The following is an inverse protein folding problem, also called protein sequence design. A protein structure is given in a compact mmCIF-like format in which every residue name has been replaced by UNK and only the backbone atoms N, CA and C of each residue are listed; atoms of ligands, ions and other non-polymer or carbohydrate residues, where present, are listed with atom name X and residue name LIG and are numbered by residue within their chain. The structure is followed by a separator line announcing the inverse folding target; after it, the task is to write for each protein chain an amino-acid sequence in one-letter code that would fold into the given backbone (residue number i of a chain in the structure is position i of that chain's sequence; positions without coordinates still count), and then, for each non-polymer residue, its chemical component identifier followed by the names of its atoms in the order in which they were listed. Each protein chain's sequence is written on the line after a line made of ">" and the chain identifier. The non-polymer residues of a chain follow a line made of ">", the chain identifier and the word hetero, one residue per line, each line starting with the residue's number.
data_IF_697116042817
#
_entry.id   IF_697116042817
#
_cell.length_a   1.000
_cell.length_b   1.000
_cell.length_c   1.000
_cell.angle_alpha   90.00
_cell.angle_beta   90.00
_cell.angle_gamma   90.00
#
_symmetry.space_group_name_H-M   'P 1'
#
loop_
_entity.id
_entity.type
_entity.pdbx_description
1 polymer ?
#
# COMPACT_ATOMS: atom_id res chain seq x y z
N UNK A 1 17.41 -40.13 42.78
CA UNK A 1 16.34 -40.92 41.66
C UNK A 1 15.39 -39.39 41.24
N UNK A 2 15.24 -39.06 40.44
CA UNK A 2 14.37 -39.15 39.34
C UNK A 2 12.85 -38.66 39.95
N UNK A 3 12.15 -37.55 39.83
CA UNK A 3 11.84 -36.47 38.14
C UNK A 3 11.88 -35.12 38.21
N UNK A 4 12.09 -34.96 37.33
CA UNK A 4 11.45 -33.09 36.71
C UNK A 4 10.34 -33.30 36.60
N UNK A 5 9.76 -31.92 36.76
CA UNK A 5 8.54 -30.96 36.23
C UNK A 5 8.76 -29.56 36.50
N UNK A 6 9.45 -29.10 35.01
CA UNK A 6 9.61 -27.96 34.67
C UNK A 6 8.51 -27.50 34.43
N UNK A 7 8.27 -26.34 35.10
CA UNK A 7 6.41 -25.42 34.86
C UNK A 7 6.22 -24.86 33.79
N UNK A 8 5.14 -25.29 32.82
CA UNK A 8 4.45 -24.76 31.72
C UNK A 8 4.22 -23.01 32.05
N UNK A 9 4.30 -22.19 30.80
CA UNK A 9 3.45 -21.46 30.47
C UNK A 9 4.23 -20.89 29.17
N UNK A 10 3.19 -21.05 28.24
CA UNK A 10 2.86 -20.09 26.74
C UNK A 10 4.34 -19.72 25.93
N UNK A 11 4.28 -20.02 24.67
CA UNK A 11 3.07 -19.58 23.44
C UNK A 11 3.04 -20.23 22.38
N UNK A 12 2.15 -21.66 22.30
CA UNK A 12 1.96 -22.28 20.89
C UNK A 12 1.21 -21.13 19.97
N UNK A 13 1.56 -20.80 18.78
CA UNK A 13 1.31 -19.86 17.93
C UNK A 13 0.13 -21.03 17.37
N UNK A 14 -1.41 -20.88 17.97
CA UNK A 14 -2.30 -21.45 17.13
C UNK A 14 -3.21 -21.10 16.40
N UNK A 15 -3.04 -21.91 15.30
CA UNK A 15 -3.58 -21.91 14.11
C UNK A 15 -5.18 -21.73 13.91
N UNK A 16 -5.87 -20.52 14.58
CA UNK A 16 -6.68 -20.42 14.43
C UNK A 16 -7.57 -21.15 12.63
N UNK A 17 -7.94 -22.03 12.46
CA UNK A 17 -8.40 -22.55 11.18
C UNK A 17 -9.38 -21.41 10.49
N UNK A 18 -9.79 -21.13 9.28
CA UNK A 18 -10.78 -20.49 8.31
C UNK A 18 -11.95 -20.46 9.15
N UNK A 19 -12.16 -21.63 9.03
CA UNK A 19 -13.52 -22.32 9.54
C UNK A 19 -13.46 -22.38 11.14
N UNK A 20 -13.68 -21.69 12.71
CA UNK A 20 -14.15 -22.57 13.55
C UNK A 20 -15.21 -23.62 13.82
N UNK A 21 -14.08 -24.08 15.64
CA UNK A 21 -14.80 -25.47 15.40
C UNK A 21 -15.93 -25.14 16.05
N UNK A 22 -17.05 -26.25 16.35
CA UNK A 22 -18.46 -25.81 15.95
C UNK A 22 -19.17 -25.82 15.18
N UNK A 23 -19.38 -26.81 13.62
CA UNK A 23 -20.31 -26.87 13.04
C UNK A 23 -20.48 -28.92 13.50
N UNK A 24 -21.24 -28.59 13.85
CA UNK A 24 -21.83 -30.33 14.02
C UNK A 24 -21.92 -31.11 13.10
N UNK A 25 -21.16 -32.46 12.80
CA UNK A 25 -21.30 -33.60 11.87
C UNK A 25 -21.72 -34.53 12.52
N UNK A 26 -22.70 -34.45 12.18
CA UNK A 26 -23.89 -35.56 12.07
C UNK A 26 -23.38 -36.08 11.35
N UNK A 27 -22.72 -37.70 11.57
CA UNK A 27 -22.58 -38.75 10.61
C UNK A 27 -23.54 -39.42 9.83
N UNK A 28 -23.39 -38.84 8.21
CA UNK A 28 -24.48 -39.69 7.57
C UNK A 28 -23.15 -40.75 6.50
N UNK A 29 -23.18 -42.42 7.11
CA UNK A 29 -22.44 -43.36 6.07
C UNK A 29 -23.63 -43.29 5.60
N UNK A 30 -23.50 -43.24 4.26
CA UNK A 30 -23.37 -44.40 3.06
C UNK A 30 -22.85 -43.65 1.48
N UNK A 31 -22.26 -45.01 1.36
CA UNK A 31 -21.70 -45.05 -0.49
C UNK A 31 -19.89 -44.45 -0.58
N UNK A 32 -19.06 -45.34 -0.59
CA UNK A 32 -18.00 -45.00 -1.47
C UNK A 32 -17.09 -43.77 -2.05
N UNK A 33 -18.11 -42.81 -1.96
CA UNK A 33 -17.30 -41.35 -2.07
C UNK A 33 -16.74 -40.77 -1.52
N UNK A 34 -15.91 -39.56 -1.06
CA UNK A 34 -15.02 -39.05 -0.28
C UNK A 34 -16.07 -38.05 1.05
N UNK A 35 -15.54 -38.64 2.27
CA UNK A 35 -16.33 -38.27 3.33
C UNK A 35 -16.69 -36.71 2.82
N UNK A 36 -17.62 -36.12 3.99
CA UNK A 36 -17.96 -34.45 3.90
C UNK A 36 -16.63 -33.84 4.72
N UNK A 37 -16.14 -34.78 5.30
CA UNK A 37 -14.77 -34.46 6.46
C UNK A 37 -13.16 -34.39 5.24
N UNK A 38 -13.21 -35.29 4.50
CA UNK A 38 -12.05 -35.58 3.50
C UNK A 38 -12.69 -34.11 2.54
N UNK A 39 -13.73 -33.57 1.89
CA UNK A 39 -13.87 -32.97 1.00
C UNK A 39 -13.38 -31.48 1.79
N UNK A 40 -14.12 -31.15 2.88
CA UNK A 40 -13.46 -29.88 3.49
C UNK A 40 -12.09 -29.76 3.96
N UNK A 41 -11.43 -31.06 3.65
CA UNK A 41 -9.98 -31.02 4.23
C UNK A 41 -9.09 -30.54 2.74
N UNK A 42 -9.43 -31.10 1.85
CA UNK A 42 -9.17 -30.48 0.65
C UNK A 42 -9.22 -29.51 -0.23
N UNK A 43 -10.72 -28.69 0.67
CA UNK A 43 -11.29 -27.25 0.34
C UNK A 43 -10.07 -26.02 1.28
N UNK A 44 -9.77 -26.66 2.55
CA UNK A 44 -9.07 -25.76 3.53
C UNK A 44 -7.53 -25.73 3.33
N UNK A 45 -6.91 -27.20 2.50
CA UNK A 45 -5.68 -27.38 2.02
C UNK A 45 -5.94 -26.68 0.96
N UNK A 46 -6.45 -26.32 0.10
CA UNK A 46 -6.62 -25.49 -1.29
C UNK A 46 -6.32 -23.90 -0.95
N UNK A 47 -6.98 -23.75 0.13
CA UNK A 47 -7.34 -22.33 0.82
C UNK A 47 -5.76 -21.74 0.86
N UNK A 48 -5.10 -22.49 1.74
CA UNK A 48 -4.16 -22.13 2.16
C UNK A 48 -2.92 -22.18 1.19
N UNK A 49 -2.76 -22.90 0.27
CA UNK A 49 -1.88 -22.77 -1.02
C UNK A 49 -1.98 -21.90 -1.60
N UNK A 50 -3.00 -21.51 -1.98
CA UNK A 50 -4.19 -20.51 -3.05
C UNK A 50 -3.37 -18.81 -2.19
N UNK A 51 -3.59 -18.95 -0.58
CA UNK A 51 -3.19 -17.88 0.03
C UNK A 51 -1.92 -18.20 -0.06
N UNK A 52 -0.45 -19.16 -0.13
CA UNK A 52 0.59 -18.43 -0.27
C UNK A 52 1.12 -18.29 -1.25
N UNK A 53 0.15 -18.48 -2.70
CA UNK A 53 0.53 -18.03 -3.87
C UNK A 53 0.29 -16.66 -4.00
N UNK A 54 -0.31 -15.78 -3.39
CA UNK A 54 -0.29 -14.51 -3.19
C UNK A 54 0.40 -13.40 -2.96
N UNK A 55 1.36 -13.03 -3.66
CA UNK A 55 2.57 -12.46 -3.10
C UNK A 55 2.41 -10.92 -2.32
N UNK A 56 1.03 -10.38 -2.45
CA UNK A 56 0.41 -9.24 -1.51
C UNK A 56 0.31 -9.63 -0.16
N UNK A 57 0.92 -9.27 1.23
CA UNK A 57 0.45 -9.44 2.23
C UNK A 57 -1.12 -8.50 2.55
N UNK A 58 -1.29 -7.70 2.09
CA UNK A 58 -2.50 -6.39 1.80
C UNK A 58 -3.40 -7.50 0.96
N UNK A 59 -3.39 -7.85 -0.25
CA UNK A 59 -4.67 -8.56 -0.75
C UNK A 59 -4.64 -10.14 -0.22
N UNK A 60 -4.12 -10.76 0.53
CA UNK A 60 -3.87 -11.53 1.34
C UNK A 60 -5.04 -11.59 2.40
N UNK A 61 -4.91 -10.73 3.59
CA UNK A 61 -5.66 -9.54 4.48
C UNK A 61 -7.01 -10.22 4.02
N UNK A 62 -6.90 -8.71 2.75
CA UNK A 62 -8.29 -8.35 1.89
C UNK A 62 -8.94 -9.86 1.32
N UNK A 63 -8.76 -10.56 0.57
CA UNK A 63 -9.22 -12.08 0.39
C UNK A 63 -9.75 -12.24 1.56
N UNK A 64 -8.95 -13.25 2.34
CA UNK A 64 -9.32 -13.84 3.73
C UNK A 64 -10.48 -12.91 4.40
N UNK A 65 -10.75 -11.64 4.50
CA UNK A 65 -11.42 -11.00 4.98
C UNK A 65 -13.43 -11.50 3.93
N UNK A 66 -12.66 -11.18 2.45
CA UNK A 66 -13.76 -11.31 1.51
C UNK A 66 -14.31 -12.82 1.75
N UNK A 67 -13.51 -13.88 1.63
CA UNK A 67 -13.87 -14.60 2.06
C UNK A 67 -14.92 -15.85 3.48
N UNK A 68 -14.15 -15.06 4.21
CA UNK A 68 -14.99 -14.99 5.85
C UNK A 68 -16.70 -14.43 5.72
N UNK A 69 -16.42 -12.83 5.42
CA UNK A 69 -17.45 -12.50 5.17
C UNK A 69 -19.01 -13.04 4.38
N UNK A 70 -17.83 -13.71 2.70
CA UNK A 70 -19.12 -14.30 2.02
C UNK A 70 -19.83 -15.93 2.47
N UNK A 71 -18.83 -16.60 3.21
CA UNK A 71 -19.13 -17.69 3.88
C UNK A 71 -20.39 -17.80 5.28
N UNK A 72 -20.20 -16.20 5.48
CA UNK A 72 -20.96 -16.14 6.55
C UNK A 72 -21.94 -15.70 5.99
N UNK A 73 -22.48 -15.30 4.49
CA UNK A 73 -23.66 -14.71 4.46
C UNK A 73 -24.15 -15.61 3.31
N UNK A 74 -23.37 -16.74 2.90
CA UNK A 74 -23.82 -17.47 1.96
C UNK A 74 -24.45 -19.00 2.61
N UNK A 75 -24.27 -19.10 3.62
CA UNK A 75 -25.06 -20.41 4.80
C UNK A 75 -24.60 -21.41 4.20
N UNK A 76 -23.77 -21.89 3.09
CA UNK A 76 -23.03 -23.30 1.95
C UNK A 76 -22.08 -23.15 2.17
N UNK A 77 -21.84 -24.78 1.90
CA UNK A 77 -20.40 -25.08 1.87
C UNK A 77 -19.67 -24.60 0.53
N UNK A 78 -18.30 -24.06 0.21
CA UNK A 78 -17.57 -23.92 -0.82
C UNK A 78 -18.12 -24.68 -2.23
N UNK A 79 -18.22 -25.98 -1.88
CA UNK A 79 -18.58 -26.70 -3.17
C UNK A 79 -20.22 -26.42 -3.96
N UNK A 80 -21.14 -25.92 -2.65
CA UNK A 80 -22.54 -25.87 -2.76
C UNK A 80 -22.93 -24.51 -3.77
N UNK A 81 -21.90 -23.42 -3.57
CA UNK A 81 -22.22 -22.00 -4.38
C UNK A 81 -22.61 -21.80 -5.25
N UNK A 82 -23.24 -21.50 -5.56
CA UNK A 82 -23.96 -21.30 -7.35
C UNK A 82 -23.91 -19.56 -7.49
N UNK A 83 -23.83 -19.32 -9.03
CA UNK A 83 -24.58 -17.92 -9.37
C UNK A 83 -25.00 -16.67 -8.18
N UNK A 84 -26.33 -17.76 -7.79
CA UNK A 84 -27.51 -16.88 -7.37
C UNK A 84 -26.70 -16.62 -5.91
N UNK A 85 -26.00 -17.28 -4.90
CA UNK A 85 -25.37 -16.54 -3.66
C UNK A 85 -24.56 -15.30 -3.97
N UNK A 86 -23.44 -15.56 -4.96
CA UNK A 86 -23.07 -14.54 -5.27
C UNK A 86 -23.39 -13.12 -5.85
N UNK A 87 -24.32 -13.43 -6.73
CA UNK A 87 -25.59 -12.31 -6.98
C UNK A 87 -26.45 -11.44 -5.57
N UNK A 88 -26.70 -12.73 -5.07
CA UNK A 88 -27.30 -12.18 -3.20
C UNK A 88 -26.11 -10.97 -3.02
N UNK A 89 -25.24 -11.97 -2.47
CA UNK A 89 -24.06 -11.09 -1.69
C UNK A 89 -23.76 -10.05 -2.48
N UNK A 90 -23.55 -9.78 -3.84
CA UNK A 90 -23.07 -9.09 -4.13
C UNK A 90 -24.42 -7.90 -4.10
N UNK A 91 -25.91 -7.86 -4.34
CA UNK A 91 -26.59 -6.89 -3.43
C UNK A 91 -26.89 -7.02 -2.15
N UNK A 92 -26.55 -7.53 -1.67
CA UNK A 92 -26.16 -7.45 -0.07
C UNK A 92 -25.40 -5.98 0.44
N UNK A 93 -23.45 -6.10 0.02
CA UNK A 93 -22.53 -5.42 0.01
C UNK A 93 -22.86 -4.09 -0.83
N UNK A 94 -23.82 -4.05 -1.76
CA UNK A 94 -24.41 -2.55 -2.14
C UNK A 94 -25.60 -2.30 -1.09
N UNK A 95 -26.64 -2.97 -1.03
CA UNK A 95 -27.77 -2.59 0.44
C UNK A 95 -26.51 -1.68 1.69
N UNK A 96 -25.82 -2.24 1.93
CA UNK A 96 -24.28 -1.97 3.30
C UNK A 96 -24.20 -0.66 2.73
N UNK A 97 -24.05 0.05 0.95
CA UNK A 97 -23.62 0.86 0.73
C UNK A 97 -22.11 1.43 0.53
N UNK A 98 -21.58 0.04 0.75
CA UNK A 98 -20.17 -0.14 0.38
C UNK A 98 -19.95 0.36 -1.23
N UNK A 99 -18.76 0.75 -1.62
CA UNK A 99 -18.18 0.87 -2.85
C UNK A 99 -18.23 0.27 -3.29
N UNK A 100 -18.35 0.89 -5.13
CA UNK A 100 -18.22 -0.35 -6.29
C UNK A 100 -16.88 -1.01 -6.24
N UNK A 101 -15.24 -0.44 -5.46
CA UNK A 101 -14.13 -0.93 -5.44
C UNK A 101 -14.44 -1.64 -4.70
N UNK A 102 -14.82 -1.76 -3.65
CA UNK A 102 -15.07 -2.99 -2.32
C UNK A 102 -16.04 -3.58 -2.99
N UNK A 103 -16.84 -3.85 -3.52
CA UNK A 103 -17.76 -5.00 -4.04
C UNK A 103 -16.30 -5.47 -5.35
N UNK A 104 -15.48 -4.90 -5.86
CA UNK A 104 -15.03 -5.35 -7.22
C UNK A 104 -14.01 -6.30 -6.41
N UNK A 105 -13.30 -5.83 -5.50
CA UNK A 105 -11.95 -6.42 -4.74
C UNK A 105 -12.80 -7.77 -4.09
N UNK A 106 -13.77 -7.48 -3.64
CA UNK A 106 -14.13 -8.95 -2.42
C UNK A 106 -14.34 -9.81 -3.71
N UNK A 107 -15.90 -9.43 -5.21
CA UNK A 107 -15.83 -10.56 -6.29
C UNK A 107 -14.29 -10.68 -6.74
N UNK A 108 -13.30 -9.51 -7.06
CA UNK A 108 -12.20 -10.93 -7.61
C UNK A 108 -11.92 -11.99 -6.71
N UNK A 109 -11.82 -11.66 -5.20
CA UNK A 109 -11.23 -13.12 -4.27
C UNK A 109 -12.04 -13.76 -4.25
N UNK A 110 -13.19 -13.84 -4.68
CA UNK A 110 -14.14 -15.11 -4.88
C UNK A 110 -13.38 -16.09 -5.84
N UNK A 111 -13.41 -14.94 -6.83
CA UNK A 111 -13.69 -15.58 -8.46
C UNK A 111 -11.78 -16.35 -8.82
N UNK A 112 -10.99 -15.14 -8.03
CA UNK A 112 -9.48 -15.75 -7.91
C UNK A 112 -9.10 -17.09 -7.46
N UNK A 113 -10.08 -17.43 -6.09
CA UNK A 113 -10.28 -18.95 -5.70
C UNK A 113 -10.60 -20.10 -6.07
N UNK A 114 -11.83 -19.53 -6.95
CA UNK A 114 -12.59 -20.54 -7.66
C UNK A 114 -11.66 -21.23 -8.95
N UNK A 115 -11.31 -20.28 -9.27
CA UNK A 115 -10.06 -20.52 -10.25
C UNK A 115 -9.03 -21.19 -10.16
N UNK A 116 -8.37 -20.53 -9.06
CA UNK A 116 -6.86 -21.37 -8.44
C UNK A 116 -7.80 -23.20 -8.32
N UNK A 117 -9.07 -23.50 -7.39
CA UNK A 117 -9.13 -24.48 -7.55
C UNK A 117 -9.95 -25.67 -9.15
N UNK A 118 -9.86 -24.56 -9.71
CA UNK A 118 -10.17 -25.30 -11.54
C UNK A 118 -8.83 -25.34 -11.98
N UNK A 119 -7.85 -24.53 -12.11
CA UNK A 119 -6.64 -24.02 -12.49
C UNK A 119 -5.67 -24.72 -12.21
N UNK A 120 -5.26 -24.52 -11.20
CA UNK A 120 -3.73 -24.59 -10.26
C UNK A 120 -3.85 -25.33 -9.26
N UNK A 121 -5.34 -26.40 -8.55
CA UNK A 121 -5.15 -27.09 -7.52
C UNK A 121 -5.95 -28.46 -7.91
N UNK A 122 -4.98 -29.68 -7.86
CA UNK A 122 -5.46 -31.21 -7.91
C UNK A 122 -6.18 -31.66 -6.80
N UNK A 123 -6.71 -32.94 -6.71
CA UNK A 123 -7.12 -34.07 -5.87
C UNK A 123 -6.86 -35.24 -6.85
N UNK A 124 -6.93 -36.51 -5.61
CA UNK A 124 -7.17 -37.45 -6.37
C UNK A 124 -8.17 -37.89 -5.99
N UNK A 125 -9.01 -38.33 -7.34
CA UNK A 125 -10.66 -38.96 -6.76
C UNK A 125 -10.40 -40.34 -6.70
N UNK A 126 -11.59 -40.76 -6.08
CA UNK A 126 -11.89 -42.32 -6.08
C UNK A 126 -11.70 -43.31 -7.20
N UNK A 127 -11.42 -42.71 -8.37
CA UNK A 127 -10.81 -43.88 -9.23
C UNK A 127 -9.54 -43.68 -9.79
N UNK A 128 -8.91 -42.87 -8.04
CA UNK A 128 -7.52 -42.90 -8.67
C UNK A 128 -6.63 -41.87 -9.50
N UNK A 129 -7.23 -41.39 -10.04
CA UNK A 129 -7.21 -39.94 -11.29
C UNK A 129 -7.64 -38.52 -10.57
N UNK A 130 -5.91 -37.96 -10.90
CA UNK A 130 -5.89 -36.43 -10.81
C UNK A 130 -6.95 -35.91 -11.07
N UNK A 131 -7.35 -34.98 -10.41
CA UNK A 131 -8.58 -34.23 -11.13
C UNK A 131 -8.71 -32.61 -10.30
N UNK A 132 -9.17 -32.04 -10.87
CA UNK A 132 -9.31 -30.36 -10.37
C UNK A 132 -10.14 -30.54 -8.60
N UNK A 133 -10.11 -29.78 -8.68
CA UNK A 133 -10.70 -29.99 -7.16
C UNK A 133 -12.29 -28.90 -7.27
N UNK A 134 -12.79 -28.37 -8.08
CA UNK A 134 -13.86 -27.85 -8.34
C UNK A 134 -13.71 -27.34 -10.22
N UNK A 135 -14.87 -27.61 -10.55
CA UNK A 135 -15.07 -27.10 -12.32
C UNK A 135 -15.46 -26.33 -12.59
N UNK A 136 -16.14 -25.14 -11.60
CA UNK A 136 -16.49 -24.29 -11.90
C UNK A 136 -16.29 -22.95 -10.82
N UNK A 137 -17.09 -22.04 -11.59
CA UNK A 137 -16.67 -20.67 -10.89
C UNK A 137 -17.89 -19.84 -10.67
N UNK A 138 -18.60 -19.70 -9.35
CA UNK A 138 -19.38 -19.06 -9.69
C UNK A 138 -19.29 -17.41 -9.43
N UNK A 139 -18.27 -17.05 -9.45
CA UNK A 139 -18.02 -15.36 -9.24
C UNK A 139 -17.45 -14.82 -10.66
N UNK A 140 -17.48 -15.97 -11.69
CA UNK A 140 -16.84 -15.45 -12.90
C UNK A 140 -17.55 -14.15 -13.61
N UNK A 141 -18.66 -14.44 -13.70
CA UNK A 141 -18.98 -13.30 -14.35
C UNK A 141 -18.72 -11.97 -14.14
N UNK A 142 -18.51 -11.43 -15.40
CA UNK A 142 -18.29 -9.65 -15.19
C UNK A 142 -19.33 -8.99 -15.35
N UNK A 143 -20.83 -9.71 -15.28
CA UNK A 143 -21.80 -8.60 -15.02
C UNK A 143 -22.47 -8.25 -13.32
N UNK A 144 -21.68 -8.97 -12.41
CA UNK A 144 -22.11 -8.46 -11.21
C UNK A 144 -20.62 -7.55 -11.06
N UNK A 145 -19.73 -6.99 -11.42
CA UNK A 145 -18.47 -6.03 -11.47
C UNK A 145 -18.99 -4.89 -11.95
N UNK A 146 -19.22 -3.66 -11.25
CA UNK A 146 -19.36 -2.51 -11.66
C UNK A 146 -17.75 -1.84 -12.55
N UNK A 147 -18.31 -1.57 -13.16
CA UNK A 147 -17.33 -0.54 -14.60
C UNK A 147 -16.48 0.82 -13.59
N UNK A 148 -15.52 0.65 -13.02
CA UNK A 148 -14.93 1.49 -12.43
C UNK A 148 -14.05 2.25 -13.08
N UNK A 149 -14.69 3.78 -13.45
CA UNK A 149 -13.68 4.86 -14.15
C UNK A 149 -12.65 4.86 -12.71
N UNK A 150 -11.65 4.85 -13.28
CA UNK A 150 -10.16 5.12 -12.94
C UNK A 150 -10.16 6.75 -12.34
N UNK A 151 -10.26 7.83 -13.35
CA UNK A 151 -10.03 9.12 -13.41
C UNK A 151 -11.56 9.92 -12.98
N UNK A 152 -12.71 9.83 -13.34
CA UNK A 152 -14.00 10.35 -13.08
C UNK A 152 -14.55 10.74 -11.95
N UNK A 153 -13.61 10.88 -10.57
CA UNK A 153 -14.08 11.33 -9.56
C UNK A 153 -12.51 11.53 -8.57
N UNK A 154 -11.96 11.72 -9.21
CA UNK A 154 -9.86 11.89 -8.40
C UNK A 154 -10.69 13.57 -7.84
N UNK A 155 -10.03 13.40 -6.64
CA UNK A 155 -9.88 14.80 -5.57
C UNK A 155 -8.45 14.94 -6.12
N UNK A 156 -8.52 16.18 -6.33
CA UNK A 156 -7.27 17.10 -5.74
C UNK A 156 -7.26 18.36 -5.69
N UNK A 157 -6.25 19.68 -5.46
CA UNK A 157 -6.38 20.43 -4.52
C UNK A 157 -5.71 21.62 -6.19
N UNK A 158 -6.59 22.92 -6.08
CA UNK A 158 -5.59 23.67 -6.86
C UNK A 158 -3.90 24.02 -6.75
N UNK A 159 -3.78 25.02 -7.50
CA UNK A 159 -2.67 25.38 -7.12
C UNK A 159 -2.42 26.64 -5.43
N UNK A 160 -3.62 27.11 -5.76
CA UNK A 160 -3.98 28.04 -4.31
C UNK A 160 -4.24 27.49 -2.84
N UNK A 161 -4.64 26.12 -2.99
CA UNK A 161 -5.12 25.08 -1.96
C UNK A 161 -4.18 24.85 -1.95
N UNK A 162 -2.87 23.67 -2.60
CA UNK A 162 -1.76 23.09 -2.48
C UNK A 162 -0.70 24.28 -2.00
N UNK A 163 -0.45 25.83 -2.24
CA UNK A 163 0.13 26.55 -1.38
C UNK A 163 -0.53 26.95 0.00
N UNK A 164 -1.80 27.13 0.15
CA UNK A 164 -2.44 27.40 1.73
C UNK A 164 -1.99 26.06 2.61
N UNK A 165 -2.15 24.79 1.69
CA UNK A 165 -1.93 23.62 2.57
C UNK A 165 0.03 23.75 3.27
N UNK A 166 0.73 23.62 2.17
CA UNK A 166 2.08 24.28 2.34
C UNK A 166 2.60 25.47 3.49
N UNK A 167 1.53 26.51 3.43
CA UNK A 167 2.16 27.77 4.19
C UNK A 167 1.34 27.05 5.81
N UNK A 168 0.19 26.35 5.75
CA UNK A 168 -0.03 26.26 6.60
C UNK A 168 0.97 25.53 7.95
N UNK A 169 1.86 25.16 7.26
CA UNK A 169 2.99 24.23 8.34
C UNK A 169 3.96 25.23 8.62
N UNK A 170 4.06 25.79 10.02
CA UNK A 170 4.68 26.33 10.73
C UNK A 170 6.06 25.61 10.70
N UNK A 171 7.00 26.44 9.71
CA UNK A 171 8.56 25.67 9.73
C UNK A 171 10.01 26.12 11.03
N UNK A 172 8.92 26.56 12.30
CA UNK A 172 9.82 26.96 13.31
C UNK A 172 10.18 25.64 14.59
N UNK A 173 9.86 24.33 13.84
CA UNK A 173 9.89 23.31 14.77
C UNK A 173 10.62 21.89 14.16
N UNK A 174 10.96 21.20 14.31
CA UNK A 174 11.55 19.73 13.73
C UNK A 174 10.15 19.09 13.26
N UNK A 175 9.41 19.41 14.03
CA UNK A 175 8.02 18.62 13.18
C UNK A 175 7.37 19.47 11.72
N UNK A 176 7.56 20.86 12.09
CA UNK A 176 7.04 21.59 11.24
C UNK A 176 8.18 21.50 9.72
N UNK A 177 9.37 21.39 9.82
CA UNK A 177 10.10 21.21 9.37
C UNK A 177 9.77 19.70 8.13
N UNK A 178 10.09 18.40 9.32
CA UNK A 178 9.55 17.17 8.70
C UNK A 178 8.61 17.16 7.63
N UNK A 179 7.17 17.84 8.31
CA UNK A 179 6.13 17.68 7.51
C UNK A 179 6.41 18.59 6.19
N UNK A 180 6.87 19.96 6.28
CA UNK A 180 6.68 20.86 5.21
C UNK A 180 7.48 19.62 3.95
N UNK A 181 8.50 19.74 4.37
CA UNK A 181 9.11 18.67 3.22
C UNK A 181 8.58 17.50 2.91
N UNK A 182 7.85 16.35 3.92
CA UNK A 182 7.24 15.50 3.44
C UNK A 182 5.89 15.78 2.47
N UNK A 183 5.02 16.49 3.06
CA UNK A 183 4.30 17.11 1.61
C UNK A 183 4.68 18.19 0.55
N UNK A 184 6.18 18.77 0.35
CA UNK A 184 6.30 19.17 -0.21
C UNK A 184 7.08 17.83 -1.43
N UNK A 185 7.43 16.98 -0.76
CA UNK A 185 7.95 15.74 -1.45
C UNK A 185 6.78 15.11 -2.25
N UNK A 186 5.97 14.90 -1.89
CA UNK A 186 4.59 14.62 -2.36
C UNK A 186 4.21 15.41 -3.67
N UNK A 187 3.76 16.51 -3.33
CA UNK A 187 3.81 17.19 -4.42
C UNK A 187 4.76 17.50 -5.51
N UNK A 188 5.97 16.95 -5.39
CA UNK A 188 7.28 17.59 -6.00
C UNK A 188 7.36 16.60 -7.20
N UNK A 189 7.17 15.04 -6.20
CA UNK A 189 7.64 13.94 -6.77
C UNK A 189 6.19 13.23 -7.30
N UNK A 190 4.99 13.45 -7.15
CA UNK A 190 3.44 12.86 -7.46
C UNK A 190 3.61 11.25 -7.02
N UNK A 191 4.75 11.49 -6.37
CA UNK A 191 4.81 9.62 -5.98
C UNK A 191 3.86 9.08 -4.84
N UNK A 192 3.67 7.45 -4.85
CA UNK A 192 2.80 6.84 -3.96
C UNK A 192 3.11 7.37 -2.51
N UNK A 193 2.21 7.00 -1.64
CA UNK A 193 2.56 7.28 0.11
C UNK A 193 3.18 5.94 0.61
N UNK A 194 4.10 4.82 -0.39
CA UNK A 194 4.63 4.08 0.21
C UNK A 194 6.12 4.37 -0.62
N UNK A 195 5.83 4.96 -1.56
CA UNK A 195 7.36 5.39 -2.15
C UNK A 195 8.11 6.77 -1.49
N UNK A 196 6.96 7.40 -0.87
CA UNK A 196 7.52 8.77 -0.42
C UNK A 196 8.17 8.52 1.20
N UNK A 197 6.84 7.53 1.81
CA UNK A 197 7.12 7.28 3.41
C UNK A 197 8.38 6.70 3.72
N UNK A 198 8.68 5.27 2.42
CA UNK A 198 10.35 4.82 2.88
C UNK A 198 11.35 5.41 1.94
N UNK A 199 11.42 6.23 1.59
CA UNK A 199 12.68 6.93 1.23
C UNK A 199 13.43 6.86 2.25
N UNK A 200 14.92 6.39 1.67
CA UNK A 200 15.97 6.37 2.94
C UNK A 200 17.14 7.47 2.17
N UNK A 201 17.95 7.72 3.20
CA UNK A 201 19.18 8.62 3.02
C UNK A 201 19.95 7.71 1.76
N UNK A 202 20.01 6.83 1.84
CA UNK A 202 20.82 5.93 0.50
C UNK A 202 20.43 5.68 -0.97
N UNK A 203 19.05 6.68 -0.89
CA UNK A 203 18.12 6.44 -2.12
C UNK A 203 18.59 7.74 -2.63
N UNK A 204 19.18 8.93 -2.55
CA UNK A 204 19.82 9.97 -2.51
C UNK A 204 20.81 9.77 -2.98
N UNK A 205 21.84 10.27 -4.48
CA UNK A 205 22.87 10.03 -5.08
C UNK A 205 22.98 11.84 -6.10
N UNK A 206 24.22 12.64 -5.69
CA UNK A 206 24.27 13.69 -6.64
C UNK A 206 25.53 13.43 -8.05
N UNK A 207 24.37 13.67 -8.78
CA UNK A 207 25.17 13.92 -9.89
C UNK A 207 25.48 14.51 -10.87
N UNK A 208 26.36 15.65 -11.45
CA UNK A 208 26.63 16.85 -12.45
C UNK A 208 25.79 17.59 -11.57
N UNK A 209 25.99 18.13 -10.55
CA UNK A 209 25.71 19.11 -9.57
C UNK A 209 24.53 18.93 -9.20
N UNK A 210 23.33 17.86 -9.53
CA UNK A 210 22.11 17.40 -9.26
C UNK A 210 21.51 16.66 -8.19
N UNK A 211 20.66 16.81 -7.44
CA UNK A 211 20.43 15.50 -7.01
C UNK A 211 19.03 14.62 -7.53
N UNK A 212 20.01 13.14 -7.05
CA UNK A 212 18.56 12.68 -7.71
C UNK A 212 18.29 11.47 -6.75
N UNK A 213 17.22 10.54 -6.56
CA UNK A 213 16.49 9.75 -5.83
C UNK A 213 16.10 8.85 -6.61
N UNK A 214 16.01 7.57 -6.21
CA UNK A 214 15.65 6.20 -6.35
C UNK A 214 14.39 5.89 -6.01
N UNK A 215 13.42 5.21 -6.37
CA UNK A 215 12.26 4.37 -5.77
C UNK A 215 11.86 3.00 -6.28
N UNK A 216 11.48 2.78 -5.69
CA UNK A 216 11.09 1.12 -5.92
C UNK A 216 9.05 0.43 -5.70
N UNK A 217 8.14 0.59 -6.85
CA UNK A 217 6.70 0.71 -6.80
C UNK A 217 6.17 -0.89 -6.87
N UNK A 218 5.00 -0.87 -6.98
CA UNK A 218 4.23 -2.24 -7.81
C UNK A 218 4.60 -2.57 -8.85
N UNK A 219 5.89 -3.15 -9.41
CA UNK A 219 5.78 -3.67 -10.89
C UNK A 219 7.00 -2.46 -11.60
N UNK A 220 7.45 -1.55 -10.92
CA UNK A 220 8.79 -1.12 -11.01
C UNK A 220 9.47 -1.09 -9.67
N UNK A 221 11.05 -1.26 -10.44
CA UNK A 221 11.94 -1.48 -9.58
C UNK A 221 13.56 -0.27 -10.07
N UNK A 222 13.71 0.04 -9.03
CA UNK A 222 15.04 1.43 -9.25
C UNK A 222 14.77 1.99 -9.97
N UNK A 223 13.79 2.69 -10.07
CA UNK A 223 13.23 3.71 -10.71
C UNK A 223 14.18 5.31 -10.30
N UNK A 224 14.56 5.76 -11.36
CA UNK A 224 15.31 7.47 -11.03
C UNK A 224 14.51 8.56 -11.17
N UNK A 225 14.67 9.12 -10.86
CA UNK A 225 14.04 10.71 -11.03
C UNK A 225 14.77 11.55 -10.62
N UNK A 226 14.79 12.99 -11.27
CA UNK A 226 15.79 14.22 -10.29
C UNK A 226 14.76 14.47 -8.98
N UNK A 227 15.56 14.82 -7.77
CA UNK A 227 15.17 15.46 -6.50
C UNK A 227 15.68 17.04 -7.02
N UNK A 228 14.32 17.94 -7.03
CA UNK A 228 14.29 19.17 -7.24
C UNK A 228 14.71 19.81 -5.66
N UNK A 229 15.95 21.10 -6.23
CA UNK A 229 16.29 21.67 -5.38
C UNK A 229 16.08 22.39 -4.09
N UNK A 230 14.24 22.73 -4.38
CA UNK A 230 13.77 23.47 -2.95
C UNK A 230 13.87 22.08 -2.11
N UNK A 231 13.02 20.79 -2.81
CA UNK A 231 13.20 19.63 -1.90
C UNK A 231 13.99 19.30 -0.84
N UNK A 232 14.83 19.13 -1.85
CA UNK A 232 16.34 18.91 -1.10
C UNK A 232 16.94 19.73 -0.14
N UNK A 233 16.89 21.19 -0.26
CA UNK A 233 16.80 22.07 0.79
C UNK A 233 15.90 21.66 1.97
N UNK A 234 14.73 21.71 1.91
CA UNK A 234 13.76 21.13 2.76
C UNK A 234 14.13 19.82 3.86
N UNK A 235 14.50 19.03 2.62
CA UNK A 235 14.78 17.76 3.54
C UNK A 235 16.63 18.08 4.45
N UNK A 236 17.01 18.71 4.14
CA UNK A 236 18.32 18.82 4.07
C UNK A 236 18.01 19.14 5.94
N UNK A 237 17.32 20.79 5.71
CA UNK A 237 16.86 21.75 7.08
C UNK A 237 16.29 21.20 7.77
N UNK A 238 15.40 20.21 7.73
CA UNK A 238 15.12 19.06 8.89
C UNK A 238 16.02 18.22 9.23
N UNK A 239 16.31 17.50 8.24
CA UNK A 239 17.16 16.21 9.47
C UNK A 239 18.85 17.03 10.16
N UNK A 240 18.95 18.09 9.69
CA UNK A 240 20.19 19.44 10.78
C UNK A 240 19.08 19.84 11.69
N UNK A 241 18.10 20.06 11.64
CA UNK A 241 17.62 20.61 13.06
C UNK A 241 16.90 19.31 13.65
N UNK A 242 16.64 18.14 13.33
CA UNK A 242 16.51 17.05 13.74
C UNK A 242 17.91 16.65 14.57
N UNK A 243 18.95 17.06 14.45
CA UNK A 243 20.53 16.81 14.77
C UNK A 243 20.86 15.28 14.16
N UNK A 244 20.02 15.14 12.78
CA UNK A 244 20.55 13.91 12.59
C UNK A 244 21.50 13.78 11.11
N UNK A 245 21.54 15.03 10.22
CA UNK A 245 22.85 15.57 9.76
C UNK A 245 23.94 15.84 10.40
N UNK A 246 25.40 15.51 10.95
CA UNK A 246 26.01 15.92 11.81
C UNK A 246 26.64 17.55 11.40
N UNK A 247 27.94 17.95 12.40
CA UNK A 247 28.15 19.08 11.42
C UNK A 247 28.75 19.36 10.34
N UNK A 248 28.67 19.49 9.31
CA UNK A 248 28.81 19.71 7.84
C UNK A 248 30.19 20.53 8.06
N UNK A 249 31.20 19.46 7.89
CA UNK A 249 32.20 19.98 7.77
C UNK A 249 32.56 21.12 6.58
N UNK A 250 33.13 22.14 6.41
CA UNK A 250 33.16 22.94 5.49
C UNK A 250 34.77 22.54 4.78
N UNK A 251 34.70 21.40 4.68
CA UNK A 251 35.84 20.40 3.84
C UNK A 251 35.34 20.11 2.50
N UNK A 252 36.54 20.71 1.52
CA UNK A 252 36.61 20.50 -0.10
C UNK A 252 35.92 19.23 -0.89
N UNK A 253 36.29 17.97 0.48
CA UNK A 253 36.48 17.01 0.03
C UNK A 253 35.48 15.88 0.27
N UNK A 254 34.36 16.42 0.77
CA UNK A 254 33.21 15.54 1.68
C UNK A 254 32.87 14.93 0.42
N UNK A 255 32.20 13.48 0.55
CA UNK A 255 31.49 12.87 -0.16
C UNK A 255 29.94 13.55 -0.64
N UNK A 256 29.53 13.02 -1.96
CA UNK A 256 28.68 13.57 -2.87
C UNK A 256 26.80 13.68 -2.33
N UNK A 257 26.88 13.14 -1.00
CA UNK A 257 26.00 13.59 -0.30
C UNK A 257 26.47 13.75 1.23
N UNK A 258 25.89 14.74 1.98
CA UNK A 258 27.02 14.70 3.82
C UNK A 258 26.40 13.26 4.45
N UNK A 259 27.22 12.25 4.48
CA UNK A 259 27.39 11.10 5.19
C UNK A 259 27.71 11.03 6.83
N UNK A 260 27.99 12.21 6.83
CA UNK A 260 28.49 12.10 8.62
C UNK A 260 26.81 12.11 9.18
N UNK A 261 26.46 11.48 10.06
CA UNK A 261 25.35 11.53 10.61
C UNK A 261 24.25 10.64 10.64
N UNK A 262 24.36 10.56 9.24
CA UNK A 262 22.88 9.59 8.74
C UNK A 262 23.89 8.13 7.93
N UNK A 263 23.00 6.89 7.97
CA UNK A 263 23.45 5.64 7.24
C UNK A 263 22.46 5.86 5.76
N UNK A 264 22.91 5.24 5.03
CA UNK A 264 22.05 4.71 3.74
C UNK A 264 21.07 4.30 4.29
N UNK A 265 20.44 3.52 5.38
CA UNK A 265 19.32 2.44 5.91
C UNK A 265 18.36 3.48 6.56
N UNK A 266 18.80 4.51 6.64
CA UNK A 266 17.79 5.59 7.44
C UNK A 266 17.01 5.90 6.72
N UNK A 267 15.58 5.83 6.97
CA UNK A 267 14.47 6.26 6.21
C UNK A 267 14.58 8.41 7.04
N UNK A 268 14.32 8.98 5.58
CA UNK A 268 13.91 10.26 6.01
C UNK A 268 12.94 11.05 6.73
N UNK A 269 11.77 10.29 6.43
CA UNK A 269 10.55 10.57 7.20
C UNK A 269 10.52 9.95 8.06
N UNK A 270 10.49 10.36 9.15
CA UNK A 270 10.41 9.31 10.64
C UNK A 270 9.65 9.67 11.78
N UNK A 271 8.99 8.62 12.70
CA UNK A 271 8.46 9.57 13.81
C UNK A 271 9.11 10.08 14.61
N UNK A 272 9.45 11.28 15.32
CA UNK A 272 10.11 12.26 16.24
C UNK A 272 10.58 11.85 17.58
N UNK A 273 9.20 11.17 18.01
CA UNK A 273 9.14 10.74 19.41
C UNK A 273 8.81 9.43 19.61
N UNK A 274 8.84 8.54 20.50
CA UNK A 274 8.15 7.28 20.61
C UNK A 274 6.81 7.46 21.73
N UNK A 275 5.88 8.41 20.76
CA UNK A 275 4.87 8.46 21.59
C UNK A 275 4.13 6.81 21.41
N UNK A 276 3.96 5.84 20.66
CA UNK A 276 3.60 4.61 20.47
C UNK A 276 4.61 3.42 21.92
N UNK A 277 5.38 4.15 22.15
CA UNK A 277 5.88 3.18 23.26
C UNK A 277 4.69 3.34 24.67
N UNK A 278 3.59 3.94 24.56
CA UNK A 278 2.75 4.61 25.48
C UNK A 278 1.42 3.55 25.63
N UNK A 279 1.50 2.60 24.32
CA UNK A 279 0.33 2.06 24.26
C UNK A 279 0.61 0.61 24.56
N UNK A 280 -0.38 -0.09 25.35
CA UNK A 280 0.01 -1.72 26.14
C UNK A 280 0.33 -2.59 25.04
N UNK A 281 0.30 -2.78 23.85
CA UNK A 281 0.36 -3.93 22.93
C UNK A 281 1.69 -3.36 21.62
N UNK A 282 2.46 -2.27 21.99
CA UNK A 282 3.36 -2.05 21.10
C UNK A 282 4.49 -2.73 22.02
N UNK A 283 5.71 -2.86 21.25
CA UNK A 283 7.14 -3.87 21.99
C UNK A 283 7.60 -2.30 22.06
N UNK A 284 8.52 -3.30 23.81
CA UNK A 284 9.42 -2.20 24.42
C UNK A 284 10.73 -2.02 23.59
N UNK A 285 10.66 -2.32 22.29
CA UNK A 285 11.92 -1.73 21.22
C UNK A 285 12.29 -0.34 21.34
N UNK A 286 13.77 -0.53 21.59
CA UNK A 286 14.50 1.18 22.01
C UNK A 286 13.70 1.41 20.81
N UNK A 287 13.03 3.47 20.74
CA UNK A 287 13.35 3.79 19.43
C UNK A 287 14.11 4.11 19.07
N UNK A 288 14.88 4.04 17.74
CA UNK A 288 16.00 4.53 17.29
C UNK A 288 15.61 5.16 16.02
N UNK A 289 15.66 7.16 16.24
CA UNK A 289 15.35 7.27 15.17
C UNK A 289 15.87 6.82 13.79
N UNK A 290 15.55 7.30 12.94
CA UNK A 290 15.62 7.00 11.38
C UNK A 290 14.88 5.39 10.88
N UNK A 291 15.32 4.55 12.36
CA UNK A 291 15.22 3.06 11.78
C UNK A 291 13.61 2.66 11.15
N UNK A 292 13.11 3.63 11.53
CA UNK A 292 11.21 3.44 10.96
C UNK A 292 10.68 4.28 10.26
N UNK A 293 9.78 4.05 9.11
CA UNK A 293 9.62 5.17 8.85
C UNK A 293 8.19 5.46 9.01
N UNK A 294 7.63 6.68 9.13
CA UNK A 294 6.55 7.40 9.57
C UNK A 294 5.15 6.42 8.72
N UNK A 295 4.24 5.78 9.81
CA UNK A 295 3.10 5.07 9.52
C UNK A 295 2.13 5.95 8.70
N UNK A 296 1.85 5.28 7.59
CA UNK A 296 0.59 5.50 6.92
C UNK A 296 -0.46 6.43 7.51
N UNK A 297 -0.86 5.73 8.41
CA UNK A 297 -1.98 6.57 9.29
C UNK A 297 -1.22 7.94 9.55
N UNK A 298 -0.23 7.72 10.45
CA UNK A 298 0.48 8.80 10.98
C UNK A 298 0.55 9.89 9.41
N UNK A 299 0.78 9.91 8.04
CA UNK A 299 1.17 10.61 7.31
C UNK A 299 -0.85 10.98 6.96
N UNK A 300 -1.41 10.49 7.23
CA UNK A 300 -3.29 10.91 7.34
C UNK A 300 -3.16 11.70 8.00
N UNK A 301 -2.63 11.50 9.22
CA UNK A 301 -3.36 12.36 10.13
C UNK A 301 -2.85 13.89 10.17
N UNK A 302 -1.40 13.78 9.86
CA UNK A 302 -0.85 15.01 9.39
C UNK A 302 -1.27 15.75 8.08
N UNK A 303 -1.68 15.18 7.32
CA UNK A 303 -2.54 16.23 6.04
C UNK A 303 -3.82 16.74 6.33
N UNK A 304 -4.58 15.90 7.23
CA UNK A 304 -5.72 16.36 7.62
C UNK A 304 -5.38 17.38 8.62
N UNK A 305 -4.48 17.43 9.46
CA UNK A 305 -4.17 18.76 10.42
C UNK A 305 -4.09 19.86 9.52
N UNK A 306 -3.43 19.56 8.49
CA UNK A 306 -2.29 20.56 8.01
C UNK A 306 -3.74 21.52 6.95
N UNK A 307 -4.84 20.40 6.09
CA UNK A 307 -5.57 20.63 5.43
C UNK A 307 -6.83 21.62 6.36
N UNK A 308 -7.33 21.45 7.54
CA UNK A 308 -7.63 22.32 8.38
C UNK A 308 -7.64 23.23 8.80
N UNK A 309 -6.03 23.24 9.27
CA UNK A 309 -5.57 24.58 9.34
C UNK A 309 -5.08 25.38 8.09
N UNK A 310 -4.96 25.44 6.78
CA UNK A 310 -5.21 25.85 5.44
C UNK A 310 -7.02 26.13 5.34
N UNK A 311 -8.01 25.69 5.99
CA UNK A 311 -9.35 26.08 5.50
C UNK A 311 -9.94 25.13 4.84
N UNK A 312 -9.33 23.79 4.29
CA UNK A 312 -9.78 22.74 3.49
C UNK A 312 -10.86 21.74 3.91
N UNK A 313 -11.34 21.15 3.09
CA UNK A 313 -12.44 20.09 3.30
C UNK A 313 -11.52 19.30 4.07
N UNK A 314 -10.96 18.87 4.72
CA UNK A 314 -10.02 17.37 5.40
C UNK A 314 -11.06 16.12 5.53
N UNK A 315 -12.19 16.36 5.57
CA UNK A 315 -13.02 14.78 4.77
C UNK A 315 -12.57 14.03 3.61
N UNK A 316 -12.33 15.40 2.57
CA UNK A 316 -12.13 15.04 0.82
C UNK A 316 -10.86 14.73 0.74
N UNK A 317 -9.78 15.22 1.61
CA UNK A 317 -8.76 15.34 1.40
C UNK A 317 -8.07 13.58 2.08
N UNK A 318 -7.26 13.13 1.30
CA UNK A 318 -6.51 11.52 1.42
C UNK A 318 -5.06 12.01 0.75
N UNK A 319 -3.77 11.12 1.38
CA UNK A 319 -2.96 10.97 0.82
C UNK A 319 -2.70 11.24 -0.92
N UNK A 320 -3.63 10.56 -1.51
CA UNK A 320 -3.73 9.95 -2.75
C UNK A 320 -4.20 11.40 -3.73
N UNK A 321 -4.77 12.49 -2.79
CA UNK A 321 -5.35 13.89 -3.08
C UNK A 321 -4.09 14.45 -3.83
N UNK A 322 -2.81 14.22 -3.10
CA UNK A 322 -1.64 15.15 -3.23
C UNK A 322 -1.22 14.68 -4.29
N UNK A 323 -0.81 13.09 -4.90
CA UNK A 323 -0.65 12.83 -6.19
C UNK A 323 -1.27 13.47 -7.11
N UNK A 324 -2.94 13.64 -6.84
CA UNK A 324 -3.22 13.92 -8.56
C UNK A 324 -3.44 15.25 -8.10
N UNK A 325 -2.91 16.40 -7.48
CA UNK A 325 -2.77 17.66 -7.67
C UNK A 325 -0.91 17.84 -7.87
N UNK A 326 0.11 16.91 -7.24
CA UNK A 326 0.86 16.81 -8.14
C UNK A 326 0.66 16.79 -10.49
N UNK A 327 -0.11 16.03 -10.75
CA UNK A 327 -0.26 15.81 -11.90
C UNK A 327 -0.99 17.11 -12.56
N UNK A 328 -2.22 17.57 -11.57
CA UNK A 328 -2.45 18.99 -12.49
C UNK A 328 -1.70 20.17 -12.02
N UNK A 329 -0.83 20.14 -11.17
CA UNK A 329 0.02 21.18 -11.24
C UNK A 329 0.59 21.79 -12.76
N UNK A 330 1.48 20.30 -12.93
CA UNK A 330 2.21 20.10 -13.81
C UNK A 330 1.53 19.95 -15.38
N UNK A 331 0.05 19.67 -15.17
CA UNK A 331 -1.15 19.81 -16.51
C UNK A 331 -0.92 21.81 -16.46
N UNK A 332 -0.87 22.41 -15.48
CA UNK A 332 -1.15 23.94 -15.16
C UNK A 332 0.47 24.32 -15.57
N UNK A 333 1.00 23.97 -15.79
CA UNK A 333 2.51 24.06 -16.21
C UNK A 333 2.82 24.24 -17.70
N UNK A 334 1.99 23.20 -17.92
CA UNK A 334 2.01 23.02 -19.38
C UNK A 334 2.33 21.53 -19.82
N UNK A 335 2.37 20.78 -19.24
CA UNK A 335 3.13 19.56 -19.33
C UNK A 335 1.99 18.77 -20.04
N UNK A 336 1.99 17.47 -21.00
CA UNK A 336 0.86 17.27 -21.77
C UNK A 336 0.77 16.22 -20.86
N UNK A 337 -0.05 15.27 -21.29
CA UNK A 337 -0.80 14.01 -20.77
C UNK A 337 0.33 12.66 -20.59
N UNK A 338 0.84 12.64 -22.06
CA UNK A 338 2.23 11.80 -21.86
C UNK A 338 3.32 11.78 -20.91
N UNK A 339 3.51 13.04 -20.78
CA UNK A 339 4.52 13.30 -19.79
C UNK A 339 4.16 13.57 -18.19
N UNK A 340 3.12 14.06 -18.30
CA UNK A 340 2.05 13.52 -16.82
C UNK A 340 1.98 12.48 -16.45
N UNK A 341 1.71 11.38 -17.44
CA UNK A 341 1.99 10.24 -17.09
C UNK A 341 2.80 9.06 -16.92
N UNK A 342 4.12 9.61 -17.92
CA UNK A 342 5.27 9.37 -17.30
C UNK A 342 6.13 9.88 -16.26
N UNK A 343 6.04 11.12 -15.73
CA UNK A 343 6.49 11.66 -14.98
C UNK A 343 5.73 10.68 -13.39
N UNK A 344 4.52 10.68 -13.67
CA UNK A 344 3.36 9.63 -12.28
C UNK A 344 3.96 8.19 -12.19
N UNK A 345 4.41 8.08 -13.53
CA UNK A 345 5.34 6.12 -13.75
C UNK A 345 3.64 5.79 -13.67
N UNK A 346 2.48 5.99 -14.57
CA UNK A 346 1.44 4.63 -14.51
C UNK A 346 2.03 2.95 -15.09
N UNK A 347 1.21 2.40 -14.87
CA UNK A 347 1.37 0.92 -15.30
C UNK A 347 0.34 0.51 -15.83
N UNK A 348 -0.72 1.25 -16.44
CA UNK A 348 -1.97 1.12 -17.41
C UNK A 348 -1.11 0.97 -19.24
N UNK A 349 -1.07 -0.05 -19.58
CA UNK A 349 -0.75 -0.74 -20.98
C UNK A 349 -0.98 0.34 -21.90
N UNK A 350 -1.52 1.29 -21.65
CA UNK A 350 -1.63 2.66 -22.63
C UNK A 350 -0.51 3.44 -22.94
N UNK A 351 0.75 3.60 -21.48
CA UNK A 351 2.22 4.37 -21.79
C UNK A 351 2.66 3.09 -22.07
N UNK A 352 2.98 3.06 -23.21
CA UNK A 352 4.36 1.80 -23.29
C UNK A 352 5.48 2.01 -22.55
N UNK A 353 6.04 1.07 -22.05
CA UNK A 353 7.12 0.95 -21.14
C UNK A 353 8.34 1.39 -22.11
N UNK A 354 8.23 2.34 -23.13
CA UNK A 354 9.51 2.66 -23.94
C UNK A 354 9.28 4.45 -23.74
N UNK A 355 8.04 5.32 -23.02
CA UNK A 355 7.74 6.42 -22.59
C UNK A 355 8.50 6.32 -20.94
N UNK A 356 8.56 5.36 -20.15
CA UNK A 356 9.09 5.66 -19.01
C UNK A 356 10.42 5.36 -18.77
N UNK A 357 11.07 4.36 -19.42
CA UNK A 357 12.58 4.24 -19.87
C UNK A 357 12.93 5.91 -20.69
N UNK A 358 12.09 6.52 -21.49
CA UNK A 358 12.67 7.68 -22.45
C UNK A 358 12.61 9.09 -20.97
N UNK A 359 11.92 8.68 -20.08
CA UNK A 359 12.16 10.01 -18.70
C UNK A 359 13.03 9.81 -17.54
N UNK A 360 13.06 8.73 -17.42
CA UNK A 360 14.37 8.33 -16.14
C UNK A 360 15.78 8.91 -16.54
N UNK A 361 15.75 9.09 -15.40
CA UNK A 361 17.62 9.95 -15.23
C UNK A 361 17.46 11.27 -16.24
N UNK A 362 16.64 11.70 -16.83
CA UNK A 362 16.32 13.12 -17.58
C UNK A 362 16.27 14.12 -16.77
N UNK A 363 16.27 15.38 -16.50
CA UNK A 363 16.52 17.06 -15.84
C UNK A 363 14.81 16.81 -16.12
N UNK A 364 14.23 17.32 -14.95
CA UNK A 364 13.00 17.94 -14.75
C UNK A 364 13.18 19.30 -15.57
N UNK A 365 12.47 19.60 -16.36
CA UNK A 365 11.79 20.81 -17.23
C UNK A 365 10.82 22.07 -16.50
N UNK A 366 9.79 21.62 -15.86
CA UNK A 366 8.20 21.74 -15.86
C UNK A 366 8.14 21.92 -14.44
N UNK A 367 9.48 22.00 -13.51
CA UNK A 367 9.35 21.76 -12.00
C UNK A 367 9.38 23.13 -11.47
N UNK A 368 10.48 24.17 -12.54
CA UNK A 368 10.45 25.61 -12.18
C UNK A 368 8.70 26.24 -12.10
N UNK A 369 8.42 25.98 -12.99
CA UNK A 369 6.98 26.63 -13.46
C UNK A 369 5.74 26.01 -12.08
N UNK A 370 5.79 25.02 -11.67
CA UNK A 370 5.17 24.67 -10.48
C UNK A 370 5.74 25.08 -9.28
N UNK A 371 7.14 25.53 -9.35
CA UNK A 371 7.39 26.41 -7.80
C UNK A 371 7.01 27.69 -8.24
N UNK A 372 6.68 28.11 -9.06
CA UNK A 372 5.83 29.62 -9.15
C UNK A 372 4.79 29.31 -8.84
N UNK A 373 3.30 28.53 -9.16
CA UNK A 373 2.67 28.18 -9.22
C UNK A 373 2.47 28.27 -7.53
N UNK A 374 2.92 27.37 -6.86
CA UNK A 374 3.22 27.48 -5.43
C UNK A 374 3.79 28.40 -4.37
N UNK A 375 4.59 29.22 -5.13
CA UNK A 375 5.12 30.07 -4.83
C UNK A 375 6.18 30.33 -3.91
N UNK A 376 7.39 29.31 -4.46
CA UNK A 376 8.53 28.61 -3.74
C UNK A 376 9.52 29.44 -4.53
#
# INVERSE_FOLDING_TARGET
>A
MRNSNSGSTNENMELVPLFGAEVGLAEVIVGGGPTPVDRMRAWTDAFEAWMENLRAENTRRAYRAAWRDFLAFADKMPWEVGKSQVAEWAAAIRRQGLSDATLQQRLAALSSFYSFTMDDYTVINPSGREVALHDYNPAASGKLRPKISPYGKAIYLSAEEARALLWAIKRTTVQGLRDYALFLAYLATGRRNSEIRMLRWGDFERNGGRIWYRWSGKGKDDMRNECPARLWEAIVEYLKAAGRLGKVSEAPDVPEVPKEGMRDEEYIFTALTNKAARLPNVSAAEWVPGAQPLSMREVGRLLKRYARLAGLDAKKIHVHTLRHTAAMLRHEAGDNVEEICAFLAHSSLAITQIYLHRVEGKKDTSWSKVEALLGL
#
